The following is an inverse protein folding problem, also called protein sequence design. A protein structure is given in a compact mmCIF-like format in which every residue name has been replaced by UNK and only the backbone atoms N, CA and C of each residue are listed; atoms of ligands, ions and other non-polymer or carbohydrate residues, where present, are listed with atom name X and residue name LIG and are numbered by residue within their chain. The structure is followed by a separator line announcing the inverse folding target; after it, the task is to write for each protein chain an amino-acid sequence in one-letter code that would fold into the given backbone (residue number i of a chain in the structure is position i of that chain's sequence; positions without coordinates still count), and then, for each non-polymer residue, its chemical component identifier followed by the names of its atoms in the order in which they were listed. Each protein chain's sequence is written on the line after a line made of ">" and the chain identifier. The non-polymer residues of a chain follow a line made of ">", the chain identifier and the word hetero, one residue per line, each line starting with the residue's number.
data_IF_095717524771
#
_entry.id   IF_095717524771
#
_cell.length_a   1.000
_cell.length_b   1.000
_cell.length_c   1.000
_cell.angle_alpha   90.00
_cell.angle_beta   90.00
_cell.angle_gamma   90.00
#
_symmetry.space_group_name_H-M   'P 1'
#
loop_
_entity.id
_entity.type
_entity.pdbx_description
1 polymer ?
2 non-polymer ?
3 non-polymer ?
4 non-polymer ?
5 water ?
#
# COMPACT_ATOMS: atom_id res chain seq x y z
N UNK A 22 16.67 15.24 1.18
CA UNK A 22 15.62 14.42 1.79
C UNK A 22 14.51 14.08 0.78
N UNK A 23 14.06 12.83 0.83
CA UNK A 23 13.17 12.30 -0.18
C UNK A 23 11.81 12.04 0.44
N UNK A 24 10.75 12.46 -0.25
CA UNK A 24 9.40 12.17 0.19
C UNK A 24 8.61 13.40 0.58
N UNK A 25 9.15 14.58 0.25
CA UNK A 25 8.54 15.84 0.61
C UNK A 25 7.91 16.59 -0.56
N UNK A 26 8.08 16.07 -1.78
CA UNK A 26 7.59 16.73 -3.00
C UNK A 26 6.09 17.00 -2.95
N UNK A 27 5.68 18.09 -3.58
CA UNK A 27 4.26 18.43 -3.70
C UNK A 27 3.55 17.55 -4.72
N UNK A 28 2.38 17.04 -4.34
CA UNK A 28 1.58 16.20 -5.23
C UNK A 28 0.17 16.77 -5.36
N UNK A 29 -0.21 17.17 -6.58
CA UNK A 29 -1.43 17.94 -6.78
C UNK A 29 -2.23 17.45 -7.97
N UNK A 30 -2.91 16.30 -7.79
CA UNK A 30 -3.73 15.72 -8.87
C UNK A 30 -4.86 16.67 -9.28
N UNK A 31 -5.30 17.50 -8.35
CA UNK A 31 -6.40 18.43 -8.61
C UNK A 31 -6.04 19.48 -9.67
N UNK A 32 -4.74 19.66 -9.92
CA UNK A 32 -4.29 20.62 -10.92
C UNK A 32 -4.33 20.08 -12.34
N UNK A 33 -4.75 18.84 -12.51
CA UNK A 33 -4.89 18.25 -13.85
C UNK A 33 -6.25 17.57 -14.04
N UNK A 34 -6.88 17.76 -15.20
CA UNK A 34 -8.18 17.17 -15.46
C UNK A 34 -8.07 15.65 -15.60
N UNK A 35 -9.19 14.97 -15.39
CA UNK A 35 -9.20 13.52 -15.30
C UNK A 35 -8.84 12.86 -16.62
N UNK A 36 -9.33 13.40 -17.73
CA UNK A 36 -9.07 12.83 -19.05
C UNK A 36 -7.59 12.83 -19.38
N UNK A 37 -6.93 13.95 -19.06
CA UNK A 37 -5.50 14.08 -19.30
C UNK A 37 -4.73 13.09 -18.43
N UNK A 38 -5.12 12.97 -17.17
CA UNK A 38 -4.46 12.04 -16.26
C UNK A 38 -4.64 10.60 -16.73
N UNK A 39 -5.84 10.29 -17.19
CA UNK A 39 -6.15 8.93 -17.63
C UNK A 39 -5.31 8.58 -18.85
N UNK A 40 -5.10 9.56 -19.72
CA UNK A 40 -4.32 9.35 -20.94
C UNK A 40 -2.83 9.22 -20.63
N UNK A 41 -2.35 10.02 -19.69
CA UNK A 41 -1.03 9.80 -19.11
C UNK A 41 -0.89 8.38 -18.56
N UNK A 42 -1.91 7.95 -17.80
CA UNK A 42 -1.95 6.61 -17.26
C UNK A 42 -1.85 5.58 -18.35
N UNK A 43 -2.60 5.79 -19.45
CA UNK A 43 -2.57 4.87 -20.57
C UNK A 43 -1.18 4.80 -21.21
N UNK A 44 -0.49 5.93 -21.29
CA UNK A 44 0.88 5.94 -21.80
C UNK A 44 1.83 5.25 -20.83
N UNK A 45 1.60 5.39 -19.53
CA UNK A 45 2.40 4.71 -18.54
C UNK A 45 2.23 3.22 -18.63
N UNK A 46 0.99 2.80 -18.84
CA UNK A 46 0.66 1.39 -18.91
C UNK A 46 1.49 0.69 -19.98
N UNK A 47 1.87 1.40 -21.04
CA UNK A 47 2.59 0.75 -22.11
C UNK A 47 4.09 0.63 -21.87
N UNK A 48 4.67 1.53 -21.07
CA UNK A 48 6.13 1.65 -21.06
C UNK A 48 6.77 1.41 -19.70
N UNK A 49 6.00 1.70 -18.64
CA UNK A 49 6.46 1.55 -17.26
C UNK A 49 6.51 0.08 -16.86
N UNK A 50 7.65 -0.37 -16.35
CA UNK A 50 7.79 -1.74 -15.91
C UNK A 50 8.15 -2.70 -17.01
N UNK A 51 8.38 -2.19 -18.21
CA UNK A 51 8.91 -3.00 -19.30
C UNK A 51 10.35 -2.58 -19.57
N UNK A 52 10.94 -3.07 -20.65
CA UNK A 52 12.35 -2.85 -20.92
C UNK A 52 12.58 -1.74 -21.96
N UNK A 53 11.50 -1.25 -22.57
CA UNK A 53 11.63 -0.15 -23.51
C UNK A 53 12.02 1.11 -22.76
N UNK A 54 13.17 1.71 -23.12
CA UNK A 54 13.51 2.96 -22.45
C UNK A 54 12.94 4.18 -23.19
N UNK A 55 11.67 4.48 -22.96
CA UNK A 55 11.10 5.71 -23.50
C UNK A 55 11.42 6.86 -22.54
N UNK A 56 11.31 8.13 -23.00
CA UNK A 56 11.44 9.26 -22.08
C UNK A 56 10.58 9.11 -20.82
N UNK A 57 9.32 8.73 -21.01
CA UNK A 57 8.39 8.57 -19.91
C UNK A 57 8.90 7.52 -18.92
N UNK A 58 9.37 6.39 -19.46
CA UNK A 58 9.85 5.30 -18.64
C UNK A 58 11.13 5.70 -17.90
N UNK A 59 12.02 6.38 -18.61
CA UNK A 59 13.22 6.93 -18.00
C UNK A 59 12.85 7.90 -16.89
N UNK A 60 12.00 8.87 -17.22
CA UNK A 60 11.54 9.87 -16.27
C UNK A 60 11.10 9.22 -14.96
N UNK A 61 10.20 8.26 -15.07
CA UNK A 61 9.67 7.60 -13.89
C UNK A 61 10.58 6.49 -13.37
N UNK A 62 11.83 6.51 -13.78
CA UNK A 62 12.86 5.61 -13.28
C UNK A 62 13.95 6.38 -12.53
N UNK A 63 13.83 7.71 -12.52
CA UNK A 63 14.84 8.54 -11.89
C UNK A 63 15.87 9.12 -12.84
N UNK A 64 15.69 8.86 -14.14
CA UNK A 64 16.62 9.35 -15.14
C UNK A 64 16.11 10.67 -15.72
N UNK A 65 16.98 11.69 -15.78
CA UNK A 65 16.58 12.97 -16.41
C UNK A 65 16.28 12.79 -17.90
N UNK A 66 15.27 13.50 -18.42
CA UNK A 66 14.92 13.34 -19.83
C UNK A 66 14.74 14.68 -20.55
N UNK A 67 14.93 14.65 -21.86
CA UNK A 67 14.76 15.79 -22.74
C UNK A 67 13.27 16.08 -22.87
N UNK A 68 12.84 17.30 -22.52
CA UNK A 68 11.42 17.62 -22.65
C UNK A 68 10.87 17.49 -24.09
N UNK A 69 11.69 17.73 -25.11
CA UNK A 69 11.20 17.62 -26.48
C UNK A 69 10.89 16.17 -26.83
N UNK A 70 11.73 15.26 -26.36
CA UNK A 70 11.47 13.83 -26.53
C UNK A 70 10.26 13.39 -25.71
N UNK A 71 10.11 13.94 -24.52
CA UNK A 71 8.97 13.61 -23.67
C UNK A 71 7.68 14.08 -24.35
N UNK A 72 7.78 15.23 -25.01
CA UNK A 72 6.64 15.84 -25.67
C UNK A 72 6.23 14.98 -26.87
N UNK A 73 7.21 14.46 -27.59
CA UNK A 73 6.94 13.52 -28.66
C UNK A 73 6.11 12.35 -28.15
N UNK A 74 6.46 11.86 -26.97
CA UNK A 74 5.85 10.61 -26.48
C UNK A 74 4.45 10.82 -25.91
N UNK A 75 4.26 11.86 -25.10
CA UNK A 75 2.99 12.05 -24.38
C UNK A 75 2.25 13.35 -24.74
N UNK A 76 2.79 14.13 -25.67
CA UNK A 76 2.11 15.35 -26.10
C UNK A 76 2.36 16.49 -25.13
N UNK A 77 2.12 17.71 -25.58
CA UNK A 77 2.34 18.88 -24.74
C UNK A 77 1.31 18.92 -23.63
N UNK A 78 0.18 18.28 -23.91
CA UNK A 78 -0.86 18.06 -22.92
C UNK A 78 -0.31 17.15 -21.81
N UNK A 79 0.22 16.01 -22.20
CA UNK A 79 0.89 15.10 -21.28
C UNK A 79 2.03 15.79 -20.54
N UNK A 80 2.86 16.54 -21.26
CA UNK A 80 4.00 17.22 -20.62
C UNK A 80 3.52 18.20 -19.53
N UNK A 81 2.50 18.99 -19.87
CA UNK A 81 1.97 19.94 -18.90
C UNK A 81 1.31 19.23 -17.72
N UNK A 82 0.64 18.12 -17.98
CA UNK A 82 0.01 17.33 -16.93
C UNK A 82 1.05 16.77 -15.93
N UNK A 83 2.18 16.29 -16.44
CA UNK A 83 3.26 15.81 -15.59
C UNK A 83 3.77 16.91 -14.65
N UNK A 84 3.91 18.12 -15.18
CA UNK A 84 4.43 19.24 -14.40
C UNK A 84 3.42 19.77 -13.40
N UNK A 85 2.17 19.97 -13.84
CA UNK A 85 1.16 20.57 -12.94
C UNK A 85 0.80 19.66 -11.77
N UNK A 86 0.93 18.36 -11.96
CA UNK A 86 0.57 17.40 -10.91
C UNK A 86 1.71 17.22 -9.90
N UNK A 87 2.93 17.57 -10.29
CA UNK A 87 4.09 17.31 -9.45
C UNK A 87 4.80 16.02 -9.80
N UNK A 88 4.30 15.32 -10.81
CA UNK A 88 4.93 14.10 -11.29
C UNK A 88 6.30 14.36 -11.88
N UNK A 89 6.48 15.54 -12.49
CA UNK A 89 7.78 15.89 -13.03
C UNK A 89 8.13 17.35 -12.69
N UNK A 90 9.42 17.64 -12.70
CA UNK A 90 9.93 18.97 -12.45
C UNK A 90 10.79 19.41 -13.63
N UNK A 91 10.59 20.64 -14.07
CA UNK A 91 11.40 21.24 -15.12
C UNK A 91 12.65 21.85 -14.52
N UNK A 92 13.79 21.20 -14.72
CA UNK A 92 15.06 21.70 -14.22
C UNK A 92 15.77 22.57 -15.25
N UNK A 93 15.01 23.10 -16.19
CA UNK A 93 15.57 23.94 -17.23
C UNK A 93 15.54 23.27 -18.59
N UNK A 94 16.61 22.53 -18.89
CA UNK A 94 16.74 21.85 -20.18
C UNK A 94 16.37 20.37 -20.06
N UNK A 95 16.15 19.90 -18.84
CA UNK A 95 15.69 18.54 -18.62
C UNK A 95 14.55 18.46 -17.62
N UNK A 96 13.78 17.38 -17.70
CA UNK A 96 12.81 17.03 -16.68
C UNK A 96 13.34 15.89 -15.83
N UNK A 97 13.03 15.94 -14.55
CA UNK A 97 13.25 14.81 -13.66
C UNK A 97 11.97 14.57 -12.87
N UNK A 98 11.90 13.43 -12.19
CA UNK A 98 10.75 13.13 -11.37
C UNK A 98 11.20 12.76 -9.97
N UNK A 99 10.49 13.27 -8.95
CA UNK A 99 10.65 12.81 -7.58
C UNK A 99 10.01 11.45 -7.35
N UNK A 100 9.27 10.97 -8.35
CA UNK A 100 8.48 9.75 -8.22
C UNK A 100 8.98 8.63 -9.12
N UNK A 101 8.62 7.39 -8.77
CA UNK A 101 8.97 6.23 -9.57
C UNK A 101 7.73 5.46 -9.98
N UNK A 102 7.69 4.99 -11.22
CA UNK A 102 6.53 4.28 -11.74
C UNK A 102 6.58 2.77 -11.69
N UNK A 103 5.42 2.13 -11.55
CA UNK A 103 5.31 0.68 -11.47
C UNK A 103 4.09 0.26 -12.24
N UNK A 104 4.07 -0.95 -12.78
CA UNK A 104 2.83 -1.36 -13.37
C UNK A 104 2.62 -2.74 -12.77
N UNK A 105 1.49 -2.94 -12.08
CA UNK A 105 1.23 -4.19 -11.38
C UNK A 105 -0.16 -4.62 -11.73
N UNK A 106 -0.31 -5.88 -12.10
CA UNK A 106 -1.62 -6.49 -12.34
C UNK A 106 -2.60 -5.55 -13.05
N UNK A 107 -2.13 -4.90 -14.11
CA UNK A 107 -2.96 -4.00 -14.90
C UNK A 107 -2.97 -2.56 -14.41
N UNK A 108 -2.49 -2.36 -13.18
CA UNK A 108 -2.56 -1.05 -12.56
C UNK A 108 -1.22 -0.32 -12.59
N UNK A 109 -1.24 0.97 -12.95
CA UNK A 109 -0.03 1.79 -12.86
C UNK A 109 -0.04 2.53 -11.53
N UNK A 110 1.11 2.59 -10.88
CA UNK A 110 1.24 3.18 -9.54
C UNK A 110 2.54 3.97 -9.48
N UNK A 111 2.45 5.24 -9.10
CA UNK A 111 3.63 6.02 -8.77
C UNK A 111 3.83 6.06 -7.25
N UNK A 112 5.08 6.03 -6.81
CA UNK A 112 5.41 6.22 -5.41
C UNK A 112 6.80 6.85 -5.29
N UNK A 113 7.29 6.99 -4.06
CA UNK A 113 8.62 7.53 -3.85
C UNK A 113 9.66 6.50 -4.25
N UNK A 114 10.88 6.94 -4.58
CA UNK A 114 11.93 5.95 -4.81
C UNK A 114 12.28 5.27 -3.49
N UNK A 115 12.77 4.04 -3.56
CA UNK A 115 13.16 3.29 -2.36
C UNK A 115 14.50 3.81 -1.84
N UNK A 116 14.49 4.46 -0.68
CA UNK A 116 15.74 5.01 -0.15
C UNK A 116 15.84 4.67 1.31
N UNK A 117 17.06 4.77 1.84
CA UNK A 117 17.30 4.38 3.22
C UNK A 117 16.50 5.27 4.19
N UNK A 118 16.23 4.72 5.37
CA UNK A 118 15.38 5.37 6.35
C UNK A 118 15.84 6.77 6.74
N UNK A 119 17.15 7.00 6.73
CA UNK A 119 17.70 8.25 7.26
C UNK A 119 17.47 9.43 6.35
N UNK A 120 17.15 9.21 5.08
CA UNK A 120 16.94 10.34 4.17
C UNK A 120 15.47 10.46 3.76
N UNK A 121 14.61 9.72 4.43
CA UNK A 121 13.18 9.84 4.19
C UNK A 121 12.57 11.05 4.91
N UNK A 122 11.83 11.85 4.16
CA UNK A 122 10.93 12.86 4.71
C UNK A 122 9.88 12.17 5.60
N UNK A 123 9.29 12.90 6.55
CA UNK A 123 8.23 12.31 7.36
C UNK A 123 6.98 11.96 6.55
N UNK A 124 6.82 12.58 5.37
CA UNK A 124 5.68 12.25 4.52
C UNK A 124 6.06 11.30 3.37
N UNK A 125 7.22 10.67 3.48
CA UNK A 125 7.66 9.60 2.59
C UNK A 125 6.60 8.51 2.43
N UNK A 126 6.40 8.05 1.21
CA UNK A 126 5.40 7.03 0.99
C UNK A 126 6.08 5.72 0.65
N UNK A 127 5.65 4.63 1.31
CA UNK A 127 6.06 3.26 1.00
C UNK A 127 6.27 3.13 -0.52
N UNK A 128 7.50 2.80 -0.92
CA UNK A 128 7.85 2.78 -2.35
C UNK A 128 7.46 1.45 -3.03
N UNK A 129 6.51 0.74 -2.43
CA UNK A 129 6.06 -0.59 -2.83
C UNK A 129 7.11 -1.64 -2.46
N UNK A 130 7.49 -1.66 -1.19
CA UNK A 130 8.40 -2.69 -0.70
C UNK A 130 7.81 -4.09 -0.93
N UNK A 131 6.54 -4.27 -0.57
CA UNK A 131 5.92 -5.59 -0.57
C UNK A 131 4.64 -5.74 -1.40
N UNK A 132 4.14 -4.64 -1.96
CA UNK A 132 2.81 -4.60 -2.60
C UNK A 132 2.62 -5.64 -3.72
N UNK A 133 3.63 -5.83 -4.57
CA UNK A 133 3.44 -6.79 -5.66
C UNK A 133 3.29 -8.21 -5.10
N UNK A 134 4.04 -8.49 -4.04
CA UNK A 134 3.91 -9.75 -3.32
C UNK A 134 2.51 -9.90 -2.70
N UNK A 135 2.05 -8.86 -2.02
CA UNK A 135 0.79 -8.91 -1.28
C UNK A 135 -0.44 -9.12 -2.16
N UNK A 136 -0.45 -8.48 -3.32
CA UNK A 136 -1.56 -8.62 -4.25
C UNK A 136 -1.73 -10.06 -4.71
N UNK A 137 -0.62 -10.75 -4.95
CA UNK A 137 -0.65 -12.17 -5.27
C UNK A 137 -1.15 -13.00 -4.08
N UNK A 138 -0.92 -12.52 -2.86
CA UNK A 138 -1.39 -13.24 -1.67
C UNK A 138 -2.88 -13.05 -1.44
N UNK A 139 -3.38 -11.87 -1.81
CA UNK A 139 -4.76 -11.46 -1.52
C UNK A 139 -5.77 -12.40 -2.15
N UNK A 140 -6.85 -12.66 -1.43
CA UNK A 140 -7.94 -13.48 -1.95
C UNK A 140 -8.57 -12.82 -3.17
N UNK A 141 -8.93 -13.64 -4.15
CA UNK A 141 -9.55 -13.14 -5.37
C UNK A 141 -11.06 -13.24 -5.28
N UNK A 142 -11.62 -12.55 -4.30
CA UNK A 142 -13.06 -12.45 -4.14
C UNK A 142 -13.42 -10.98 -4.27
N UNK A 143 -14.69 -10.70 -4.52
CA UNK A 143 -15.16 -9.33 -4.58
C UNK A 143 -16.25 -9.14 -3.56
N UNK A 144 -16.90 -7.98 -3.60
CA UNK A 144 -17.95 -7.70 -2.63
C UNK A 144 -18.34 -6.25 -2.66
N UNK A 145 -19.03 -5.80 -1.62
CA UNK A 145 -19.63 -4.47 -1.61
C UNK A 145 -18.64 -3.34 -1.33
N UNK A 146 -17.99 -3.43 -0.18
CA UNK A 146 -17.26 -2.29 0.35
C UNK A 146 -15.93 -2.71 0.96
N UNK A 147 -14.84 -2.12 0.48
CA UNK A 147 -13.51 -2.49 0.94
C UNK A 147 -12.83 -1.32 1.59
N UNK A 148 -11.92 -1.62 2.51
CA UNK A 148 -11.16 -0.63 3.24
C UNK A 148 -9.68 -0.98 3.15
N UNK A 149 -8.90 -0.01 2.72
CA UNK A 149 -7.44 -0.12 2.64
C UNK A 149 -6.84 0.77 3.73
N UNK A 150 -6.56 0.17 4.88
CA UNK A 150 -6.01 0.88 6.02
C UNK A 150 -4.52 1.15 5.79
N UNK A 151 -4.13 2.42 5.89
CA UNK A 151 -2.78 2.81 5.53
C UNK A 151 -2.55 2.63 4.04
N UNK A 152 -3.33 3.33 3.22
CA UNK A 152 -3.29 3.12 1.78
C UNK A 152 -1.99 3.58 1.10
N UNK A 153 -1.23 4.47 1.73
CA UNK A 153 0.00 4.97 1.12
C UNK A 153 -0.17 5.45 -0.32
N UNK A 154 0.48 4.77 -1.26
CA UNK A 154 0.38 5.14 -2.69
C UNK A 154 -0.99 4.84 -3.31
N UNK A 155 -1.78 4.01 -2.63
CA UNK A 155 -3.09 3.62 -3.14
C UNK A 155 -3.12 2.25 -3.81
N UNK A 156 -1.97 1.62 -3.98
CA UNK A 156 -1.83 0.41 -4.76
C UNK A 156 -2.85 -0.69 -4.40
N UNK A 157 -3.01 -1.05 -3.12
CA UNK A 157 -3.97 -2.11 -2.79
C UNK A 157 -5.41 -1.69 -3.13
N UNK A 158 -5.73 -0.43 -2.85
CA UNK A 158 -7.02 0.14 -3.20
C UNK A 158 -7.31 0.03 -4.68
N UNK A 159 -6.32 0.34 -5.49
CA UNK A 159 -6.53 0.36 -6.94
C UNK A 159 -6.85 -1.04 -7.42
N UNK A 160 -6.22 -2.03 -6.78
CA UNK A 160 -6.45 -3.42 -7.13
C UNK A 160 -7.84 -3.86 -6.68
N UNK A 161 -8.20 -3.52 -5.45
CA UNK A 161 -9.50 -3.87 -4.89
C UNK A 161 -10.70 -3.25 -5.65
N UNK A 162 -10.46 -2.12 -6.31
CA UNK A 162 -11.53 -1.37 -7.00
C UNK A 162 -12.15 -2.16 -8.13
N UNK A 163 -11.38 -3.07 -8.69
CA UNK A 163 -11.82 -3.96 -9.76
C UNK A 163 -12.92 -4.92 -9.31
N UNK A 164 -12.94 -5.17 -8.00
CA UNK A 164 -13.70 -6.27 -7.43
C UNK A 164 -14.81 -5.78 -6.51
N UNK A 165 -14.72 -4.51 -6.09
CA UNK A 165 -15.62 -3.96 -5.08
C UNK A 165 -16.38 -2.77 -5.60
N UNK A 166 -17.63 -2.68 -5.16
CA UNK A 166 -18.50 -1.59 -5.54
C UNK A 166 -17.87 -0.26 -5.12
N UNK A 167 -17.17 -0.30 -3.98
CA UNK A 167 -16.60 0.87 -3.35
C UNK A 167 -15.35 0.52 -2.55
N UNK A 168 -14.30 1.33 -2.70
CA UNK A 168 -13.08 1.16 -1.90
C UNK A 168 -12.77 2.45 -1.17
N UNK A 169 -12.52 2.35 0.14
CA UNK A 169 -12.06 3.48 0.95
C UNK A 169 -10.61 3.27 1.36
N UNK A 170 -9.75 4.20 0.96
CA UNK A 170 -8.37 4.19 1.39
C UNK A 170 -8.17 5.25 2.46
N UNK A 171 -7.57 4.84 3.58
CA UNK A 171 -7.30 5.76 4.70
C UNK A 171 -5.80 5.87 4.92
N UNK A 172 -5.28 7.09 5.06
CA UNK A 172 -3.91 7.26 5.57
C UNK A 172 -3.79 8.53 6.41
N UNK A 173 -2.89 8.49 7.39
CA UNK A 173 -2.64 9.63 8.25
C UNK A 173 -1.61 10.56 7.59
N UNK A 174 -0.93 10.03 6.57
CA UNK A 174 -0.03 10.82 5.73
C UNK A 174 -0.80 11.56 4.62
N UNK A 175 -0.86 12.91 4.69
CA UNK A 175 -1.64 13.68 3.72
C UNK A 175 -1.06 13.55 2.32
N UNK A 176 0.25 13.39 2.23
CA UNK A 176 0.89 13.19 0.93
C UNK A 176 0.52 11.85 0.31
N UNK A 177 0.34 10.83 1.15
CA UNK A 177 -0.11 9.54 0.67
C UNK A 177 -1.52 9.65 0.11
N UNK A 178 -2.36 10.43 0.79
CA UNK A 178 -3.73 10.58 0.32
C UNK A 178 -3.76 11.24 -1.06
N UNK A 179 -2.90 12.24 -1.26
CA UNK A 179 -2.87 12.96 -2.52
C UNK A 179 -2.33 12.04 -3.60
N UNK A 180 -1.30 11.29 -3.26
CA UNK A 180 -0.70 10.37 -4.22
C UNK A 180 -1.70 9.30 -4.62
N UNK A 181 -2.50 8.85 -3.65
CA UNK A 181 -3.54 7.85 -3.93
C UNK A 181 -4.56 8.35 -4.94
N UNK A 182 -5.06 9.56 -4.74
CA UNK A 182 -5.98 10.21 -5.70
C UNK A 182 -5.35 10.39 -7.08
N UNK A 183 -4.08 10.74 -7.12
CA UNK A 183 -3.35 10.83 -8.37
C UNK A 183 -3.40 9.46 -9.07
N UNK A 184 -2.92 8.43 -8.40
CA UNK A 184 -2.83 7.10 -8.99
C UNK A 184 -4.18 6.54 -9.42
N UNK A 185 -5.23 6.83 -8.67
CA UNK A 185 -6.57 6.39 -9.07
C UNK A 185 -7.01 7.09 -10.36
N UNK A 186 -6.68 8.38 -10.50
CA UNK A 186 -7.02 9.13 -11.72
C UNK A 186 -6.19 8.64 -12.90
N UNK A 187 -4.91 8.32 -12.67
CA UNK A 187 -4.09 7.76 -13.73
C UNK A 187 -4.71 6.48 -14.30
N UNK A 188 -5.36 5.71 -13.44
CA UNK A 188 -5.97 4.45 -13.86
C UNK A 188 -7.44 4.57 -14.23
N UNK A 189 -7.94 5.79 -14.25
CA UNK A 189 -9.34 6.03 -14.57
C UNK A 189 -10.35 5.41 -13.62
N UNK A 190 -9.91 5.10 -12.40
CA UNK A 190 -10.78 4.46 -11.41
C UNK A 190 -11.59 5.48 -10.63
N UNK A 191 -12.92 5.34 -10.61
CA UNK A 191 -13.77 6.32 -9.93
C UNK A 191 -14.61 5.78 -8.76
N UNK A 192 -14.43 4.51 -8.42
CA UNK A 192 -15.17 3.93 -7.31
C UNK A 192 -14.32 3.85 -6.05
N UNK A 193 -13.30 4.72 -5.97
CA UNK A 193 -12.39 4.74 -4.83
C UNK A 193 -12.40 6.10 -4.12
N UNK A 194 -12.37 6.05 -2.80
CA UNK A 194 -12.32 7.27 -1.99
C UNK A 194 -11.10 7.22 -1.08
N UNK A 195 -10.41 8.35 -0.95
CA UNK A 195 -9.25 8.41 -0.07
C UNK A 195 -9.43 9.52 0.93
N UNK A 196 -9.15 9.21 2.21
CA UNK A 196 -9.37 10.14 3.31
C UNK A 196 -8.18 10.23 4.25
N UNK A 197 -7.80 11.45 4.63
CA UNK A 197 -6.75 11.64 5.60
C UNK A 197 -7.32 11.40 6.99
N UNK A 198 -6.64 10.62 7.82
CA UNK A 198 -7.10 10.45 9.19
C UNK A 198 -6.39 9.33 9.92
N UNK A 199 -6.75 9.17 11.18
CA UNK A 199 -6.08 8.25 12.09
C UNK A 199 -6.80 6.92 12.24
N UNK A 200 -6.16 5.85 11.74
CA UNK A 200 -6.73 4.51 11.72
C UNK A 200 -8.21 4.50 11.32
N UNK A 201 -9.08 3.96 12.17
CA UNK A 201 -10.49 3.81 11.82
C UNK A 201 -11.34 5.05 11.99
N UNK A 202 -10.76 6.14 12.50
CA UNK A 202 -11.50 7.37 12.71
C UNK A 202 -12.30 7.81 11.46
N UNK A 203 -11.67 7.85 10.27
CA UNK A 203 -12.50 8.24 9.11
C UNK A 203 -13.26 7.09 8.43
N UNK A 204 -13.25 5.90 9.01
CA UNK A 204 -13.87 4.73 8.38
C UNK A 204 -15.18 4.34 9.10
N UNK A 205 -16.30 4.87 8.63
CA UNK A 205 -17.58 4.69 9.31
C UNK A 205 -18.32 3.46 8.81
N UNK A 206 -19.03 2.81 9.73
CA UNK A 206 -19.79 1.62 9.38
C UNK A 206 -18.91 0.41 9.22
N UNK A 207 -19.38 -0.56 8.44
CA UNK A 207 -18.71 -1.84 8.33
C UNK A 207 -18.25 -2.10 6.90
N UNK A 208 -17.32 -3.05 6.78
CA UNK A 208 -16.71 -3.38 5.50
C UNK A 208 -16.71 -4.87 5.31
N UNK A 209 -16.88 -5.32 4.06
CA UNK A 209 -16.77 -6.72 3.71
C UNK A 209 -15.31 -7.16 3.44
N UNK A 210 -14.42 -6.18 3.32
CA UNK A 210 -13.00 -6.44 3.02
C UNK A 210 -12.13 -5.35 3.66
N UNK A 211 -11.10 -5.77 4.38
CA UNK A 211 -10.16 -4.83 4.99
C UNK A 211 -8.76 -5.33 4.72
N UNK A 212 -7.94 -4.50 4.10
CA UNK A 212 -6.57 -4.89 3.83
C UNK A 212 -5.64 -3.93 4.58
N UNK A 213 -4.53 -4.45 5.10
CA UNK A 213 -3.66 -3.66 5.95
C UNK A 213 -2.19 -4.05 5.78
N UNK A 214 -1.49 -3.36 4.87
CA UNK A 214 -0.04 -3.49 4.78
C UNK A 214 0.53 -2.68 5.93
N UNK A 215 0.55 -3.28 7.12
CA UNK A 215 0.78 -2.55 8.36
C UNK A 215 2.16 -1.86 8.42
N UNK A 216 2.21 -0.67 9.03
CA UNK A 216 3.52 -0.03 9.29
C UNK A 216 4.20 -0.65 10.51
N UNK A 217 4.62 -1.90 10.36
CA UNK A 217 5.40 -2.57 11.37
C UNK A 217 6.60 -3.25 10.73
N UNK A 218 7.76 -3.16 11.37
CA UNK A 218 8.93 -3.88 10.90
C UNK A 218 9.88 -4.25 12.05
N UNK A 219 10.92 -3.46 12.29
CA UNK A 219 11.93 -3.84 13.28
C UNK A 219 11.81 -3.10 14.62
N UNK A 220 10.75 -2.32 14.78
CA UNK A 220 10.65 -1.38 15.89
C UNK A 220 10.04 -1.98 17.16
N UNK A 221 9.49 -3.19 17.08
CA UNK A 221 8.89 -3.84 18.24
C UNK A 221 7.69 -3.08 18.79
N UNK A 222 7.76 -2.69 20.06
CA UNK A 222 6.67 -1.91 20.67
C UNK A 222 6.79 -0.41 20.49
N UNK A 223 7.93 0.05 19.98
CA UNK A 223 8.23 1.48 19.96
C UNK A 223 7.62 2.16 18.75
N UNK A 224 7.04 3.33 18.92
CA UNK A 224 6.64 4.12 17.76
C UNK A 224 7.86 4.86 17.22
N UNK A 225 8.20 4.59 15.97
CA UNK A 225 9.33 5.24 15.32
C UNK A 225 8.85 6.30 14.36
N UNK A 226 8.03 5.89 13.39
CA UNK A 226 7.42 6.85 12.48
C UNK A 226 6.27 6.17 11.75
N UNK A 227 5.78 6.84 10.70
CA UNK A 227 4.60 6.39 9.98
C UNK A 227 4.78 5.02 9.36
N UNK A 228 6.02 4.61 9.15
CA UNK A 228 6.24 3.32 8.47
C UNK A 228 6.65 2.23 9.46
N UNK A 229 6.98 2.64 10.67
CA UNK A 229 7.25 1.71 11.77
C UNK A 229 6.61 2.27 13.03
N UNK A 230 5.34 1.94 13.24
CA UNK A 230 4.51 2.62 14.23
C UNK A 230 4.40 1.86 15.55
N UNK A 231 4.96 0.65 15.59
CA UNK A 231 4.96 -0.17 16.79
C UNK A 231 3.82 -1.17 16.85
N UNK A 232 3.97 -2.19 17.68
CA UNK A 232 2.91 -3.16 17.90
C UNK A 232 1.57 -2.55 18.33
N UNK A 233 1.56 -1.44 19.11
CA UNK A 233 0.25 -0.90 19.47
C UNK A 233 -0.64 -0.51 18.29
N UNK A 234 -0.07 -0.22 17.12
CA UNK A 234 -0.93 0.07 15.98
C UNK A 234 -1.70 -1.19 15.56
N UNK A 235 -1.11 -2.36 15.73
CA UNK A 235 -1.81 -3.63 15.42
C UNK A 235 -2.91 -3.91 16.42
N UNK A 236 -2.61 -3.66 17.70
CA UNK A 236 -3.59 -3.82 18.76
C UNK A 236 -4.81 -2.98 18.46
N UNK A 237 -4.58 -1.70 18.17
CA UNK A 237 -5.65 -0.79 17.74
C UNK A 237 -6.42 -1.34 16.53
N UNK A 238 -5.68 -1.80 15.54
CA UNK A 238 -6.32 -2.40 14.36
C UNK A 238 -7.19 -3.60 14.73
N UNK A 239 -6.59 -4.59 15.38
CA UNK A 239 -7.29 -5.85 15.65
C UNK A 239 -8.40 -5.72 16.71
N UNK A 240 -8.24 -4.82 17.69
CA UNK A 240 -9.32 -4.56 18.64
C UNK A 240 -10.57 -3.99 17.97
N UNK A 241 -10.39 -3.28 16.85
CA UNK A 241 -11.53 -2.67 16.18
C UNK A 241 -12.13 -3.53 15.08
N UNK A 242 -11.35 -4.48 14.56
CA UNK A 242 -11.80 -5.35 13.47
C UNK A 242 -13.18 -5.96 13.67
N UNK A 243 -13.47 -6.53 14.87
CA UNK A 243 -14.80 -7.15 15.05
C UNK A 243 -15.99 -6.21 14.81
N UNK A 244 -15.85 -4.93 15.13
CA UNK A 244 -16.92 -3.98 14.91
C UNK A 244 -16.81 -3.24 13.56
N UNK A 245 -15.72 -3.42 12.82
CA UNK A 245 -15.65 -2.82 11.49
C UNK A 245 -15.95 -3.82 10.38
N UNK A 246 -16.02 -5.09 10.75
CA UNK A 246 -16.11 -6.15 9.77
C UNK A 246 -17.55 -6.64 9.55
N UNK A 247 -17.97 -6.66 8.29
CA UNK A 247 -19.27 -7.21 7.94
C UNK A 247 -19.25 -8.71 8.22
N UNK A 248 -20.43 -9.27 8.47
CA UNK A 248 -20.58 -10.72 8.59
C UNK A 248 -20.05 -11.38 7.34
N UNK A 249 -19.24 -12.41 7.49
CA UNK A 249 -18.68 -13.08 6.33
C UNK A 249 -17.55 -12.29 5.69
N UNK A 250 -17.05 -11.28 6.41
CA UNK A 250 -16.03 -10.40 5.87
C UNK A 250 -14.64 -11.01 5.84
N UNK A 251 -13.75 -10.34 5.11
CA UNK A 251 -12.38 -10.79 4.98
C UNK A 251 -11.41 -9.70 5.40
N UNK A 252 -10.46 -10.06 6.25
CA UNK A 252 -9.38 -9.17 6.63
C UNK A 252 -8.03 -9.79 6.25
N UNK A 253 -7.17 -8.98 5.63
CA UNK A 253 -5.84 -9.40 5.24
C UNK A 253 -4.78 -8.42 5.74
N UNK A 254 -3.75 -8.95 6.39
CA UNK A 254 -2.73 -8.09 7.01
C UNK A 254 -1.31 -8.60 6.78
N UNK A 255 -0.46 -7.71 6.29
CA UNK A 255 0.98 -7.90 6.31
C UNK A 255 1.54 -7.26 7.57
N UNK A 256 2.33 -8.01 8.32
CA UNK A 256 2.78 -7.51 9.63
C UNK A 256 3.98 -8.24 10.15
N UNK A 257 4.75 -7.53 10.95
CA UNK A 257 5.80 -8.14 11.72
C UNK A 257 5.23 -8.50 13.09
N UNK A 258 5.63 -9.66 13.59
CA UNK A 258 5.15 -10.19 14.84
C UNK A 258 6.31 -10.56 15.74
N UNK A 259 6.26 -10.13 16.98
CA UNK A 259 7.28 -10.52 17.96
C UNK A 259 6.77 -11.54 18.97
N UNK A 260 7.42 -12.69 19.00
CA UNK A 260 7.24 -13.69 20.06
C UNK A 260 8.31 -13.50 21.14
N UNK A 261 7.89 -13.49 22.39
CA UNK A 261 8.84 -13.45 23.49
C UNK A 261 8.61 -14.71 24.35
N UNK A 262 9.62 -15.12 25.14
CA UNK A 262 9.44 -16.31 25.97
C UNK A 262 8.22 -16.17 26.88
N UNK A 263 7.30 -17.11 26.78
CA UNK A 263 6.11 -17.09 27.61
C UNK A 263 5.09 -16.06 27.16
N UNK A 264 5.40 -15.38 26.05
CA UNK A 264 4.53 -14.32 25.56
C UNK A 264 4.50 -14.27 24.03
N UNK A 265 3.77 -15.21 23.41
CA UNK A 265 3.70 -15.24 21.95
C UNK A 265 2.72 -14.21 21.40
N UNK A 266 3.08 -13.64 20.25
CA UNK A 266 2.24 -12.70 19.56
C UNK A 266 0.80 -13.22 19.41
N UNK A 267 0.66 -14.52 19.09
CA UNK A 267 -0.64 -15.10 18.73
C UNK A 267 -1.67 -14.99 19.86
N UNK A 268 -1.21 -15.04 21.11
CA UNK A 268 -2.11 -14.94 22.24
C UNK A 268 -2.52 -13.51 22.54
N UNK A 269 -1.60 -12.55 22.37
CA UNK A 269 -1.99 -11.15 22.45
C UNK A 269 -3.01 -10.83 21.34
N UNK A 270 -2.73 -11.31 20.13
CA UNK A 270 -3.63 -11.13 19.01
C UNK A 270 -5.03 -11.69 19.28
N UNK A 271 -5.07 -12.91 19.79
CA UNK A 271 -6.32 -13.60 20.13
C UNK A 271 -7.14 -12.76 21.11
N UNK A 272 -6.46 -12.18 22.09
CA UNK A 272 -7.09 -11.26 23.05
C UNK A 272 -7.64 -10.01 22.37
N UNK A 273 -6.83 -9.38 21.51
CA UNK A 273 -7.28 -8.16 20.81
C UNK A 273 -8.57 -8.43 20.03
N UNK A 274 -8.57 -9.52 19.27
CA UNK A 274 -9.69 -9.88 18.42
C UNK A 274 -10.90 -10.38 19.18
N UNK A 275 -10.69 -10.71 20.45
CA UNK A 275 -11.67 -11.53 21.16
C UNK A 275 -11.97 -12.74 20.28
N UNK A 276 -10.92 -13.46 19.90
CA UNK A 276 -10.97 -14.41 18.79
C UNK A 276 -12.07 -15.45 18.97
N UNK A 277 -12.14 -16.06 20.15
CA UNK A 277 -13.13 -17.11 20.35
C UNK A 277 -14.52 -16.52 20.50
N UNK A 278 -14.66 -15.51 21.37
CA UNK A 278 -15.98 -14.93 21.59
C UNK A 278 -16.60 -14.40 20.26
N UNK A 279 -15.77 -13.98 19.31
CA UNK A 279 -16.31 -13.45 18.05
C UNK A 279 -16.38 -14.47 16.90
N UNK A 280 -15.93 -15.69 17.16
CA UNK A 280 -15.97 -16.75 16.16
C UNK A 280 -15.16 -16.51 14.90
N UNK A 281 -14.09 -15.75 15.02
CA UNK A 281 -13.25 -15.43 13.87
C UNK A 281 -12.29 -16.55 13.56
N UNK A 282 -12.13 -16.84 12.27
CA UNK A 282 -11.13 -17.79 11.83
C UNK A 282 -9.88 -17.04 11.38
N UNK A 283 -8.76 -17.32 12.04
CA UNK A 283 -7.53 -16.63 11.71
C UNK A 283 -6.51 -17.62 11.16
N UNK A 284 -5.87 -17.25 10.06
CA UNK A 284 -4.81 -18.06 9.49
C UNK A 284 -3.58 -17.21 9.25
N UNK A 285 -2.46 -17.61 9.84
CA UNK A 285 -1.21 -16.88 9.70
C UNK A 285 -0.21 -17.64 8.83
N UNK A 286 0.34 -16.96 7.81
CA UNK A 286 1.39 -17.56 6.99
C UNK A 286 2.70 -16.89 7.30
N UNK A 287 3.61 -17.61 7.96
CA UNK A 287 4.86 -17.03 8.42
C UNK A 287 5.95 -17.28 7.38
N UNK A 288 6.55 -16.21 6.91
CA UNK A 288 7.51 -16.29 5.83
C UNK A 288 8.96 -16.14 6.30
N UNK A 289 9.25 -15.13 7.11
CA UNK A 289 10.62 -14.85 7.52
C UNK A 289 10.72 -14.85 9.04
N UNK A 290 11.82 -15.37 9.56
CA UNK A 290 12.09 -15.35 11.00
C UNK A 290 13.45 -14.74 11.32
N UNK A 291 13.51 -13.98 12.42
CA UNK A 291 14.76 -13.34 12.87
C UNK A 291 14.91 -13.45 14.38
N UNK A 292 16.14 -13.58 14.86
CA UNK A 292 16.44 -13.54 16.30
C UNK A 292 16.31 -12.12 16.83
N UNK A 293 15.65 -11.94 17.97
CA UNK A 293 15.56 -10.59 18.51
C UNK A 293 16.03 -10.65 19.99
N UNK A 294 16.20 -9.52 20.64
CA UNK A 294 16.72 -9.58 22.01
C UNK A 294 15.61 -10.05 22.96
N UNK A 295 15.95 -10.17 24.24
CA UNK A 295 15.06 -10.70 25.26
C UNK A 295 14.70 -12.14 24.90
N UNK A 296 15.60 -12.81 24.18
CA UNK A 296 15.37 -14.17 23.74
C UNK A 296 14.13 -14.28 22.85
N UNK A 297 13.74 -13.15 22.25
CA UNK A 297 12.55 -13.12 21.45
C UNK A 297 12.79 -13.59 20.03
N UNK A 298 11.71 -13.86 19.31
CA UNK A 298 11.83 -14.12 17.89
C UNK A 298 10.90 -13.22 17.09
N UNK A 299 11.43 -12.64 16.04
CA UNK A 299 10.68 -11.78 15.15
C UNK A 299 10.21 -12.60 13.97
N UNK A 300 9.00 -12.34 13.50
CA UNK A 300 8.59 -12.95 12.24
C UNK A 300 7.75 -12.01 11.39
N UNK A 301 7.91 -12.13 10.08
CA UNK A 301 7.06 -11.45 9.10
C UNK A 301 6.16 -12.47 8.44
N UNK A 302 4.90 -12.11 8.31
CA UNK A 302 3.92 -12.98 7.72
C UNK A 302 2.67 -12.30 7.21
N UNK A 303 1.78 -13.14 6.70
CA UNK A 303 0.55 -12.74 6.06
C UNK A 303 -0.59 -13.34 6.85
N UNK A 304 -1.45 -12.48 7.38
CA UNK A 304 -2.53 -12.87 8.28
C UNK A 304 -3.89 -12.67 7.61
N UNK A 305 -4.71 -13.70 7.65
CA UNK A 305 -5.98 -13.69 6.96
C UNK A 305 -7.12 -14.07 7.90
N UNK A 306 -8.09 -13.17 8.03
CA UNK A 306 -9.37 -13.49 8.64
C UNK A 306 -10.39 -13.69 7.54
N UNK A 307 -11.00 -14.87 7.49
CA UNK A 307 -11.96 -15.22 6.46
C UNK A 307 -13.04 -16.14 7.05
N UNK A 308 -14.27 -16.13 6.49
CA UNK A 308 -15.35 -16.96 7.07
C UNK A 308 -14.92 -18.41 7.19
N UNK A 309 -15.18 -19.03 8.33
CA UNK A 309 -14.71 -20.39 8.57
C UNK A 309 -14.60 -20.72 10.04
N UNK A 310 -14.16 -21.95 10.34
CA UNK A 310 -14.18 -22.46 11.72
C UNK A 310 -13.34 -21.61 12.70
N UNK A 311 -13.99 -21.16 13.76
CA UNK A 311 -13.32 -20.34 14.77
C UNK A 311 -12.02 -21.02 15.20
N UNK A 312 -10.97 -20.22 15.35
CA UNK A 312 -9.69 -20.70 15.79
C UNK A 312 -8.59 -19.96 15.08
N UNK A 313 -7.36 -20.17 15.52
CA UNK A 313 -6.20 -19.55 14.89
C UNK A 313 -5.25 -20.63 14.41
N UNK A 314 -4.77 -20.50 13.18
CA UNK A 314 -3.83 -21.46 12.61
C UNK A 314 -2.60 -20.74 12.02
N UNK A 315 -1.42 -21.30 12.27
CA UNK A 315 -0.20 -20.75 11.72
C UNK A 315 0.50 -21.82 10.93
N UNK A 316 0.95 -21.49 9.72
CA UNK A 316 1.76 -22.40 8.95
C UNK A 316 2.98 -21.67 8.39
N UNK A 317 4.02 -22.46 8.09
CA UNK A 317 5.20 -21.96 7.43
C UNK A 317 4.93 -21.77 5.95
N UNK A 318 5.32 -20.63 5.40
CA UNK A 318 5.27 -20.41 3.97
C UNK A 318 6.26 -19.30 3.63
N UNK A 319 7.46 -19.69 3.19
CA UNK A 319 8.55 -18.75 2.86
C UNK A 319 8.33 -18.10 1.51
N UNK A 320 7.23 -17.38 1.39
CA UNK A 320 6.84 -16.81 0.12
C UNK A 320 7.78 -15.69 -0.33
N UNK A 321 8.49 -15.06 0.60
CA UNK A 321 9.56 -14.14 0.19
C UNK A 321 10.67 -14.89 -0.55
N UNK A 322 11.13 -15.99 0.03
CA UNK A 322 12.16 -16.78 -0.64
C UNK A 322 11.65 -17.29 -1.98
N UNK A 323 10.42 -17.82 -1.98
CA UNK A 323 9.83 -18.42 -3.16
C UNK A 323 9.62 -17.38 -4.27
N UNK A 324 8.69 -16.47 -4.04
CA UNK A 324 8.30 -15.48 -5.03
C UNK A 324 9.29 -14.32 -5.10
N UNK A 325 9.03 -13.27 -4.32
CA UNK A 325 9.83 -12.04 -4.36
C UNK A 325 9.93 -11.48 -5.79
N UNK A 326 10.73 -12.16 -6.61
CA UNK A 326 10.81 -11.85 -8.04
C UNK A 326 9.92 -12.80 -8.87
N UNK A 327 8.67 -12.97 -8.46
CA UNK A 327 7.81 -14.00 -9.05
C UNK A 327 6.35 -13.91 -8.64
N UNK A 328 5.52 -14.87 -9.10
CA UNK A 328 4.28 -15.25 -8.41
C UNK A 328 4.46 -16.54 -7.59
X LIG B 1 -0.83 0.38 1.55
X LIG B 1 0.45 0.86 1.06
X LIG B 1 1.34 1.43 2.17
X LIG B 1 1.64 0.49 3.33
X LIG B 1 2.99 1.13 4.36
X LIG B 1 1.21 -0.25 0.32
X LIG B 1 0.87 -1.43 0.46
X LIG B 1 2.15 0.02 -0.42
X LIG B 1 2.00 1.47 5.85
X LIG B 1 1.07 2.68 5.75
X LIG B 1 0.33 2.85 6.96
X LIG B 1 1.80 4.00 5.51
X LIG B 1 1.26 4.58 4.34
X LIG B 1 1.49 4.86 6.73
X LIG B 1 1.36 6.25 6.48
X LIG B 1 0.17 4.25 7.17
X LIG B 1 -0.15 4.61 8.57
X LIG B 1 0.73 4.70 9.63
X LIG B 1 0.02 5.08 10.71
X LIG B 1 -1.26 5.26 10.37
X LIG B 1 -2.39 5.67 11.08
X LIG B 1 -2.30 5.95 12.39
X LIG B 1 -3.60 5.76 10.45
X LIG B 1 -3.70 5.48 9.10
X LIG B 1 -2.58 5.08 8.40
X LIG B 1 -1.38 4.99 9.02
X LIG C 1 11.61 5.26 9.31
X LIG D 1 15.68 0.58 2.52
X LIG D 1 15.46 -0.89 2.12
X LIG D 1 16.62 -1.32 1.25
X LIG D 1 13.16 0.45 5.30
X LIG D 1 14.52 0.97 3.40
X LIG D 1 6.06 -3.84 4.10
X LIG D 1 6.39 -3.37 5.40
X LIG D 1 5.99 -1.91 5.38
X LIG D 1 4.55 -1.91 5.21
X LIG D 1 6.41 -1.26 6.68
X LIG D 1 6.00 0.12 6.73
X LIG D 1 7.89 -1.34 6.71
X LIG D 1 8.21 -2.75 6.82
X LIG D 1 7.88 -3.53 5.67
X LIG D 1 8.66 -3.08 4.57
X LIG D 1 10.09 -3.51 4.62
X LIG D 1 10.99 -2.39 4.10
X LIG D 1 10.83 -1.21 4.87
X LIG D 1 10.37 -4.77 3.72
X LIG D 1 9.55 -5.90 4.16
X LIG D 1 11.86 -5.18 3.66
X LIG D 1 12.71 -4.00 3.19
X LIG D 1 14.15 -4.36 3.01
X LIG D 1 12.49 -2.79 4.13
X LIG D 1 13.21 -1.67 3.65
X LIG D 1 14.44 -1.36 4.29
X LIG D 1 15.45 -1.72 3.31
X LIG D 1 16.51 -2.71 0.92
X LIG D 1 15.77 1.52 1.39
X LIG D 1 14.57 2.39 3.72
X LIG D 1 14.44 0.12 4.66
#
# INVERSE_FOLDING_TARGET
>A
MGSSHHHHHHSSGLVPRGSHMIVGGSTIQPERVDAAALRQLGDAMRKVVGSADPTPLADLLSGTPVDPDELTREVGADGRQALLDSGMAVDDGTTFSSPLRGHQLHGVVVLSDPDVEEEVQHRWYVDPLWEADLLIRLMLRRGGARALDMGCGSGVLSLVLADRYESVLGVDVNPRAVALSRLNAALNGLTNVTFREGDMFEPAEGRFSRIVFNSPTNEEGNEFVDLLEAGEPILETFFRNVPRKLESGGIVEVNLAMNDYPGDPFRERLADWLGLTENGLRVQIFTSQRRATESGGEWKRGWLVVAPGPVGLTEVEWPYHDRYEEDPDALLDGTDRLLRG
>B hetero
1 SAH N CA CB CG SD C O OXT C5' C4' O4' C3' O3' C2' O2' C1' N9 C8 N7 C5 C6 N6 N1 C2 N3 C4
>C hetero
1 MG MG
>D hetero
1 7XP C4 C5 C6 N2 C3 OAH CAX CAU NAC CAT OAF CAL OAN CBC OAQ CBE CAZ OAJ CAS NAB CAM CAR NAA CBD O1 C1 O5 O6 O4 O3 C2
#
